data_IF_314488832706
#
_entry.id   IF_314488832706
#
_cell.length_a   1.000
_cell.length_b   1.000
_cell.length_c   1.000
_cell.angle_alpha   90.00
_cell.angle_beta   90.00
_cell.angle_gamma   90.00
#
_symmetry.space_group_name_H-M   'P 1'
#
loop_
_entity.id
_entity.type
_entity.pdbx_description
1 polymer ?
#
# COMPACT_ATOMS: atom_id res chain seq x y z
N UNK A 1 -56.58 8.55 -4.11
CA UNK A 1 -56.19 9.72 -4.30
C UNK A 1 -55.60 10.27 -2.30
N UNK A 2 -54.53 10.30 -2.23
CA UNK A 2 -53.86 10.80 -1.03
C UNK A 2 -54.26 10.52 0.34
N UNK A 3 -53.16 10.06 1.16
CA UNK A 3 -53.13 10.59 2.52
C UNK A 3 -51.47 9.89 3.00
N UNK A 4 -50.70 11.57 2.92
CA UNK A 4 -49.55 11.29 3.36
C UNK A 4 -49.31 10.71 4.58
N UNK A 5 -48.20 10.20 4.87
CA UNK A 5 -47.57 10.23 6.39
C UNK A 5 -46.05 10.00 6.32
N UNK A 6 -45.07 10.82 6.70
CA UNK A 6 -43.96 11.19 6.69
C UNK A 6 -43.61 10.43 8.27
N UNK A 7 -42.25 9.41 8.26
CA UNK A 7 -41.08 9.43 9.18
C UNK A 7 -39.71 9.79 8.48
N UNK A 8 -39.15 10.54 8.45
CA UNK A 8 -37.56 11.24 8.73
C UNK A 8 -36.92 10.41 9.97
N UNK A 9 -35.85 9.90 9.19
CA UNK A 9 -34.63 9.87 10.53
C UNK A 9 -33.37 10.02 9.76
N UNK A 10 -32.77 10.87 9.20
CA UNK A 10 -31.11 10.97 9.08
C UNK A 10 -30.59 10.98 10.35
N UNK A 11 -29.74 9.97 10.46
CA UNK A 11 -28.40 10.83 11.86
C UNK A 11 -27.74 11.47 11.11
N UNK A 12 -27.47 12.89 11.61
CA UNK A 12 -26.66 13.83 11.21
C UNK A 12 -25.55 13.46 12.08
N UNK A 13 -24.39 12.96 11.31
CA UNK A 13 -23.11 13.34 11.92
C UNK A 13 -22.57 14.56 11.86
N UNK A 14 -22.45 14.80 13.85
CA UNK A 14 -21.80 15.57 14.16
C UNK A 14 -20.67 16.67 13.18
N UNK A 15 -20.83 17.88 12.93
CA UNK A 15 -19.66 19.22 12.59
C UNK A 15 -18.58 19.07 13.16
N UNK A 16 -18.48 18.69 14.42
CA UNK A 16 -16.91 18.04 14.70
C UNK A 16 -16.56 17.15 13.87
N UNK A 17 -16.73 15.89 13.76
CA UNK A 17 -16.03 15.43 12.93
C UNK A 17 -15.40 15.68 11.60
N UNK A 18 -16.50 16.37 10.89
CA UNK A 18 -16.00 17.30 9.55
C UNK A 18 -14.71 17.87 10.06
N UNK A 19 -14.59 19.13 11.00
CA UNK A 19 -14.14 20.24 11.75
C UNK A 19 -12.75 19.13 11.76
N UNK A 20 -12.11 18.16 12.55
CA UNK A 20 -11.42 17.43 12.77
C UNK A 20 -10.44 16.64 11.84
N UNK A 21 -11.39 16.27 10.88
CA UNK A 21 -10.64 16.02 9.30
C UNK A 21 -10.00 16.84 8.64
N UNK A 22 -10.83 18.34 8.58
CA UNK A 22 -10.39 19.02 7.79
C UNK A 22 -8.88 19.76 8.26
N UNK A 23 -8.66 19.60 9.48
CA UNK A 23 -7.33 19.60 10.40
C UNK A 23 -6.08 19.05 9.52
N UNK A 24 -6.40 17.83 9.01
CA UNK A 24 -5.83 16.55 8.67
C UNK A 24 -5.34 16.77 7.03
N UNK A 25 -6.31 17.38 6.44
CA UNK A 25 -6.39 17.73 5.18
C UNK A 25 -5.58 18.86 4.92
N UNK A 26 -5.82 20.11 5.53
CA UNK A 26 -5.34 21.52 5.49
C UNK A 26 -3.97 21.48 6.27
N UNK A 27 -3.62 20.35 7.31
CA UNK A 27 -1.94 20.57 7.36
C UNK A 27 -0.97 19.98 6.74
N UNK A 28 -1.21 19.58 5.92
CA UNK A 28 -0.36 18.37 4.75
C UNK A 28 -0.25 19.58 3.39
N UNK A 29 -0.78 20.59 3.57
CA UNK A 29 -1.25 21.47 1.81
C UNK A 29 -0.01 22.76 2.69
N UNK A 30 0.39 23.21 3.06
CA UNK A 30 0.70 24.64 3.23
C UNK A 30 2.09 24.97 3.91
N UNK A 31 3.16 24.41 2.95
CA UNK A 31 4.21 25.00 3.45
C UNK A 31 5.12 24.57 2.10
N UNK A 32 4.86 25.54 0.86
CA UNK A 32 6.18 25.43 0.31
C UNK A 32 6.83 26.91 0.26
N UNK A 33 8.01 27.00 0.32
CA UNK A 33 8.47 27.81 0.59
C UNK A 33 9.28 28.54 -0.85
N UNK A 34 9.62 30.13 -1.50
CA UNK A 34 10.22 30.73 -2.30
C UNK A 34 11.51 29.63 -2.50
N UNK A 35 12.19 29.33 -1.33
CA UNK A 35 13.63 29.10 -1.51
C UNK A 35 13.81 27.46 -2.38
N UNK A 36 12.96 26.77 -2.81
CA UNK A 36 12.57 25.57 -3.58
C UNK A 36 12.62 26.22 -5.08
N UNK A 37 12.19 27.32 -5.55
CA UNK A 37 12.63 28.30 -7.25
C UNK A 37 13.96 28.08 -6.87
N UNK A 38 14.66 28.66 -6.11
CA UNK A 38 16.28 28.94 -6.39
C UNK A 38 17.06 27.79 -6.79
N UNK A 39 16.64 26.99 -6.05
CA UNK A 39 17.41 25.39 -6.54
C UNK A 39 17.88 24.75 -7.57
N UNK A 40 16.09 24.86 -7.84
CA UNK A 40 15.98 24.66 -9.84
C UNK A 40 16.28 25.39 -10.43
N UNK A 41 16.90 26.65 -10.88
CA UNK A 41 17.05 27.61 -11.43
C UNK A 41 18.90 27.75 -11.63
N UNK A 42 19.54 27.33 -10.30
CA UNK A 42 21.16 26.58 -10.33
C UNK A 42 21.40 25.31 -10.77
N UNK A 43 20.47 24.78 -11.43
CA UNK A 43 21.17 23.47 -11.78
C UNK A 43 20.36 23.30 -13.43
N UNK A 44 19.67 24.52 -14.12
CA UNK A 44 19.71 24.55 -15.05
C UNK A 44 21.10 25.85 -15.85
N UNK A 45 21.96 26.21 -15.02
CA UNK A 45 22.66 27.04 -15.45
C UNK A 45 24.41 26.35 -15.45
N UNK A 46 24.31 24.94 -15.10
CA UNK A 46 25.88 24.62 -15.19
C UNK A 46 26.54 24.19 -16.21
N UNK A 47 27.24 24.28 -16.91
CA UNK A 47 27.88 24.23 -18.13
C UNK A 47 29.42 23.25 -17.66
N UNK A 48 28.97 22.15 -18.11
CA UNK A 48 30.66 20.93 -17.92
C UNK A 48 31.69 21.61 -18.19
N UNK A 49 32.81 22.09 -17.50
CA UNK A 49 34.39 22.01 -18.14
C UNK A 49 34.78 20.46 -17.73
N UNK A 50 35.53 20.52 -18.67
CA UNK A 50 36.35 18.83 -19.42
C UNK A 50 37.71 19.81 -18.56
N UNK A 51 38.10 19.02 -17.39
CA UNK A 51 39.75 18.62 -17.39
C UNK A 51 39.45 17.85 -16.46
N UNK A 52 40.35 16.98 -16.51
CA UNK A 52 41.36 16.06 -15.01
C UNK A 52 40.99 15.51 -13.98
N UNK A 53 41.18 14.37 -14.28
CA UNK A 53 41.50 12.99 -13.04
C UNK A 53 41.64 13.67 -11.66
N UNK A 54 41.63 13.31 -11.24
CA UNK A 54 41.14 13.14 -9.22
C UNK A 54 40.27 12.44 -9.09
N UNK A 55 40.41 10.97 -8.40
CA UNK A 55 39.19 10.37 -8.16
C UNK A 55 38.92 10.62 -6.95
N UNK A 56 38.02 11.46 -6.80
CA UNK A 56 37.36 11.78 -5.27
C UNK A 56 36.31 10.85 -5.03
N UNK A 57 36.58 10.16 -4.01
CA UNK A 57 35.37 9.18 -3.13
C UNK A 57 34.06 10.47 -2.92
N UNK A 58 32.81 10.51 -4.08
CA UNK A 58 32.19 11.34 -3.88
C UNK A 58 31.69 11.18 -2.79
N UNK A 59 31.10 11.88 -1.72
CA UNK A 59 30.01 12.31 -0.99
C UNK A 59 29.09 12.24 -1.39
N UNK A 60 27.83 11.20 -1.19
CA UNK A 60 26.54 11.52 -2.40
C UNK A 60 26.10 12.47 -1.48
N UNK A 61 25.83 13.80 -1.60
CA UNK A 61 25.33 14.65 -1.15
C UNK A 61 23.90 14.13 -0.53
N UNK A 62 23.87 14.55 0.82
CA UNK A 62 23.15 13.63 1.68
C UNK A 62 21.55 13.49 1.55
N UNK A 63 21.20 14.61 0.43
CA UNK A 63 19.87 15.00 -0.02
C UNK A 63 19.94 13.43 -1.36
N UNK A 64 20.47 13.02 -1.91
CA UNK A 64 20.25 12.23 -2.89
C UNK A 64 20.01 10.39 -2.16
N UNK A 65 20.73 10.37 -0.83
CA UNK A 65 20.78 9.33 0.00
C UNK A 65 18.76 9.16 0.53
N UNK A 66 18.48 10.49 0.92
CA UNK A 66 16.97 10.70 1.92
C UNK A 66 16.08 10.28 0.39
N UNK A 67 16.24 11.08 -0.67
CA UNK A 67 15.31 10.36 -2.37
C UNK A 67 15.74 9.21 -2.61
N UNK A 68 16.82 8.42 -2.22
CA UNK A 68 17.04 6.94 -2.44
C UNK A 68 16.12 6.04 -1.79
N UNK A 69 16.48 6.81 -0.59
CA UNK A 69 15.44 6.14 0.66
C UNK A 69 14.42 6.21 0.17
N UNK A 70 13.33 7.02 0.05
CA UNK A 70 11.97 7.51 0.08
C UNK A 70 11.83 6.52 -1.43
N UNK A 71 12.83 6.06 -2.28
CA UNK A 71 12.04 5.45 -3.62
C UNK A 71 12.34 3.84 -2.78
N UNK A 72 13.22 3.58 -1.96
CA UNK A 72 12.98 1.98 -1.46
C UNK A 72 12.35 1.54 -0.83
N UNK A 73 11.72 2.41 0.05
CA UNK A 73 10.78 2.14 1.43
C UNK A 73 9.83 2.78 1.51
N UNK A 74 9.74 4.40 0.98
CA UNK A 74 7.99 4.96 1.19
C UNK A 74 8.93 6.30 1.66
N UNK A 75 8.70 7.62 1.55
CA UNK A 75 8.58 8.98 2.27
C UNK A 75 8.29 8.66 3.56
N UNK A 76 6.68 8.11 4.21
CA UNK A 76 6.66 7.58 5.42
C UNK A 76 7.02 7.49 6.25
N UNK A 77 7.66 6.01 5.85
CA UNK A 77 8.58 5.29 6.44
C UNK A 77 10.08 6.21 6.89
N UNK A 78 10.60 6.67 6.25
CA UNK A 78 11.63 7.69 5.84
C UNK A 78 11.35 8.50 7.17
N UNK A 79 10.38 9.61 6.91
CA UNK A 79 9.84 10.65 8.32
C UNK A 79 9.67 9.92 9.59
N UNK A 80 9.07 8.75 9.62
CA UNK A 80 9.12 8.34 10.75
C UNK A 80 10.14 7.85 11.58
N UNK A 81 10.85 7.41 10.65
CA UNK A 81 12.63 6.75 11.23
C UNK A 81 13.02 8.15 11.57
N UNK A 82 13.10 9.29 10.75
CA UNK A 82 13.75 10.42 11.67
C UNK A 82 13.37 11.07 12.69
N UNK A 83 12.08 11.06 12.46
CA UNK A 83 11.44 11.66 14.37
C UNK A 83 11.71 10.93 15.03
N UNK A 84 11.70 9.18 14.84
CA UNK A 84 11.87 8.60 16.14
C UNK A 84 13.43 8.72 16.60
N UNK A 85 14.79 8.83 15.60
CA UNK A 85 15.79 9.39 15.86
C UNK A 85 15.83 10.86 16.72
N UNK A 86 15.06 11.50 16.26
CA UNK A 86 15.48 13.08 16.37
C UNK A 86 16.31 13.42 14.92
N UNK A 87 16.29 13.18 13.47
CA UNK A 87 17.35 13.46 12.95
C UNK A 87 16.44 14.55 11.84
N UNK A 88 17.41 15.11 11.41
CA UNK A 88 17.12 15.91 10.48
C UNK A 88 18.01 15.89 8.37
N UNK A 89 17.79 16.42 7.40
CA UNK A 89 18.02 16.01 6.34
C UNK A 89 19.90 15.91 6.56
N UNK A 90 20.87 16.29 7.21
CA UNK A 90 21.97 16.90 7.27
C UNK A 90 22.35 15.52 8.20
N UNK A 91 21.68 14.75 9.09
CA UNK A 91 22.31 14.13 10.27
C UNK A 91 21.39 12.68 9.74
N UNK A 92 20.66 12.36 8.89
CA UNK A 92 20.13 11.40 8.10
C UNK A 92 21.34 10.26 8.03
N UNK A 93 21.62 10.73 6.94
CA UNK A 93 22.80 9.37 6.28
C UNK A 93 24.09 8.95 7.14
N UNK A 94 24.05 9.79 8.31
CA UNK A 94 24.59 9.71 9.01
C UNK A 94 24.65 8.09 10.01
N UNK A 95 23.05 8.56 10.60
CA UNK A 95 22.78 7.38 11.23
C UNK A 95 22.24 6.14 10.90
N UNK A 96 22.08 6.55 9.19
CA UNK A 96 21.62 5.26 8.59
C UNK A 96 22.65 4.48 8.59
N UNK A 97 24.30 5.10 8.19
CA UNK A 97 25.55 3.89 8.10
C UNK A 97 26.02 3.55 9.31
N UNK A 98 25.56 3.99 10.81
CA UNK A 98 25.69 3.47 11.91
C UNK A 98 24.96 2.42 11.97
N UNK A 99 23.61 2.13 11.37
CA UNK A 99 22.52 1.36 11.75
C UNK A 99 23.03 0.25 11.05
N UNK A 100 23.38 0.63 9.41
CA UNK A 100 23.87 -0.15 8.76
C UNK A 100 25.11 -1.05 9.02
N UNK A 101 26.34 -0.47 9.53
CA UNK A 101 27.30 -0.62 10.52
C UNK A 101 27.19 -2.40 11.59
N UNK A 102 25.94 -1.37 12.39
CA UNK A 102 25.38 -2.92 13.40
C UNK A 102 25.28 -4.01 12.98
N UNK A 103 24.18 -3.61 11.91
CA UNK A 103 23.40 -4.63 10.92
C UNK A 103 24.35 -5.94 10.39
N UNK A 104 25.95 -5.45 9.98
CA UNK A 104 26.90 -5.78 9.14
C UNK A 104 26.84 -5.56 7.38
N UNK A 105 25.79 -4.46 7.00
CA UNK A 105 25.36 -3.94 5.98
C UNK A 105 26.16 -3.23 5.49
N UNK A 106 26.27 -3.07 4.12
CA UNK A 106 26.59 -1.76 2.94
C UNK A 106 26.62 -0.64 3.63
N UNK A 107 27.38 0.47 4.24
CA UNK A 107 27.55 1.89 4.60
C UNK A 107 27.28 3.11 3.30
N UNK A 108 26.02 2.98 2.85
CA UNK A 108 26.05 3.64 2.00
C UNK A 108 25.27 4.89 2.70
N UNK A 109 24.62 5.03 3.47
CA UNK A 109 23.41 5.53 3.77
C UNK A 109 22.35 5.65 3.38
N UNK A 110 21.73 4.70 3.02
CA UNK A 110 20.14 4.53 2.36
C UNK A 110 19.89 3.68 3.28
N UNK A 111 18.36 3.33 3.72
CA UNK A 111 17.16 2.61 3.95
C UNK A 111 16.74 1.68 3.09
N UNK A 112 17.07 0.83 2.41
CA UNK A 112 16.93 -0.14 1.54
C UNK A 112 16.39 -1.46 2.78
N UNK A 113 15.34 -2.68 2.01
CA UNK A 113 14.64 -3.17 2.22
C UNK A 113 15.08 -3.85 3.59
N UNK A 114 16.47 -4.32 3.62
CA UNK A 114 17.36 -4.70 3.94
C UNK A 114 17.95 -4.08 5.80
N UNK A 115 18.14 -2.90 5.44
CA UNK A 115 18.53 -1.71 6.08
C UNK A 115 16.68 -1.96 7.38
N UNK A 116 16.02 -1.67 6.19
CA UNK A 116 14.52 -1.58 7.05
C UNK A 116 14.24 -2.61 7.80
N UNK A 117 14.54 -3.62 7.27
CA UNK A 117 14.17 -5.04 8.14
C UNK A 117 14.97 -5.16 9.54
N UNK A 118 16.15 -4.72 9.44
CA UNK A 118 17.01 -4.42 10.60
C UNK A 118 16.67 -3.46 11.83
N UNK A 119 16.32 -2.28 11.30
CA UNK A 119 15.51 -1.00 12.17
C UNK A 119 14.41 -1.84 12.92
N UNK A 120 13.76 -2.85 11.90
CA UNK A 120 12.15 -2.59 12.32
C UNK A 120 12.44 -4.24 13.98
N UNK A 121 13.15 -4.93 13.73
CA UNK A 121 13.71 -6.13 14.45
C UNK A 121 14.62 -5.53 15.77
N UNK A 122 15.51 -4.61 15.94
CA UNK A 122 16.61 -4.07 17.25
C UNK A 122 15.55 -3.12 17.49
N UNK A 123 14.93 -2.06 16.72
CA UNK A 123 14.26 -0.67 17.30
C UNK A 123 13.06 -0.91 17.38
N UNK A 124 12.30 -1.10 16.81
CA UNK A 124 10.83 -1.02 16.53
C UNK A 124 10.20 -1.99 16.93
N UNK A 125 10.88 -3.14 17.26
CA UNK A 125 9.91 -4.48 17.98
C UNK A 125 9.34 -4.53 19.46
N UNK A 126 9.88 -3.68 20.10
CA UNK A 126 9.58 -3.62 21.69
C UNK A 126 8.29 -2.34 21.61
N UNK A 127 7.88 -1.72 21.24
CA UNK A 127 6.89 -0.77 21.09
C UNK A 127 5.98 -0.39 19.86
N UNK A 128 6.03 -1.81 19.26
CA UNK A 128 5.44 -1.56 17.57
C UNK A 128 3.69 -1.05 17.94
N UNK A 129 3.05 -1.51 18.52
CA UNK A 129 1.77 -1.34 18.69
C UNK A 129 1.54 0.17 19.32
N UNK A 130 2.72 0.94 19.92
CA UNK A 130 2.45 2.69 20.18
C UNK A 130 2.56 3.60 18.89
N UNK A 131 2.70 2.44 17.32
CA UNK A 131 3.26 3.48 16.72
C UNK A 131 2.72 3.69 15.47
N UNK A 132 2.53 4.09 14.61
CA UNK A 132 1.46 4.50 13.15
C UNK A 132 1.43 3.04 12.86
N UNK A 133 0.20 3.15 12.11
CA UNK A 133 -0.73 2.26 11.25
C UNK A 133 0.51 1.48 10.27
N UNK A 134 0.97 2.07 9.49
CA UNK A 134 1.94 1.55 8.41
C UNK A 134 2.99 0.96 9.34
N UNK A 135 3.65 1.38 10.12
CA UNK A 135 4.84 0.89 10.93
C UNK A 135 3.99 -0.81 11.59
N UNK A 136 3.19 -0.95 11.86
CA UNK A 136 2.08 -2.13 12.88
C UNK A 136 2.02 -2.98 11.62
N UNK A 137 1.25 -2.65 10.68
CA UNK A 137 0.55 -3.39 9.38
C UNK A 137 2.11 -4.15 8.85
N UNK A 138 2.97 -3.10 8.44
CA UNK A 138 4.54 -3.82 8.34
C UNK A 138 4.97 -5.12 9.16
N UNK A 139 5.16 -4.66 10.03
CA UNK A 139 5.53 -5.96 11.33
C UNK A 139 4.68 -6.92 11.19
N UNK A 140 3.28 -6.48 11.25
CA UNK A 140 1.94 -7.86 11.25
C UNK A 140 2.60 -8.49 9.59
N UNK A 141 2.62 -7.88 8.30
CA UNK A 141 2.77 -8.64 7.47
C UNK A 141 3.90 -9.36 7.71
N UNK A 142 5.05 -9.30 7.66
CA UNK A 142 6.62 -9.71 7.72
C UNK A 142 6.54 -10.68 8.86
N UNK A 143 5.84 -11.04 9.91
CA UNK A 143 5.88 -11.91 10.70
C UNK A 143 4.64 -12.87 10.34
N UNK A 144 3.54 -13.29 10.01
CA UNK A 144 2.61 -13.09 8.58
C UNK A 144 3.34 -14.16 7.53
N UNK A 145 3.81 -13.82 6.73
CA UNK A 145 5.34 -14.40 6.13
C UNK A 145 5.76 -15.18 6.10
N UNK A 146 6.52 -14.36 7.40
CA UNK A 146 7.85 -15.62 8.31
C UNK A 146 7.38 -16.45 8.65
N UNK A 147 6.40 -16.45 8.81
CA UNK A 147 5.78 -17.99 9.34
C UNK A 147 4.93 -18.61 8.67
N UNK A 148 4.66 -18.53 7.32
CA UNK A 148 4.53 -19.91 6.69
C UNK A 148 5.45 -20.95 6.35
N UNK A 149 4.67 -22.15 6.77
CA UNK A 149 4.97 -23.77 6.64
C UNK A 149 4.20 -24.35 6.01
N UNK A 150 5.02 -24.53 4.58
CA UNK A 150 4.04 -25.29 3.92
C UNK A 150 4.19 -26.42 3.73
N UNK A 151 3.26 -27.61 3.83
CA UNK A 151 3.48 -29.02 3.74
C UNK A 151 4.25 -29.59 2.73
N UNK A 152 3.90 -28.99 1.59
CA UNK A 152 4.55 -29.63 0.13
C UNK A 152 6.05 -28.66 -0.66
N UNK A 153 6.19 -27.94 0.49
CA UNK A 153 7.53 -27.01 0.66
C UNK A 153 7.52 -25.68 -1.20
N UNK A 154 6.21 -25.97 -1.09
CA UNK A 154 6.17 -24.60 -2.24
C UNK A 154 6.79 -23.21 -1.69
N UNK A 155 7.79 -22.42 -2.37
CA UNK A 155 8.11 -21.31 -1.85
C UNK A 155 7.22 -20.46 -2.10
N UNK A 156 6.66 -19.45 -1.36
CA UNK A 156 6.18 -17.87 -1.48
C UNK A 156 7.56 -17.20 -2.72
N UNK A 157 7.68 -17.99 -3.83
CA UNK A 157 9.07 -17.63 -4.62
C UNK A 157 7.73 -16.66 -5.57
N UNK A 158 8.56 -15.49 -5.95
CA UNK A 158 7.84 -14.57 -6.63
C UNK A 158 7.26 -13.34 -6.55
N UNK A 159 6.85 -13.32 -4.84
CA UNK A 159 6.42 -12.24 -3.65
C UNK A 159 7.68 -11.42 -3.46
N UNK A 160 7.70 -10.22 -3.31
CA UNK A 160 8.53 -9.53 -2.63
C UNK A 160 8.52 -9.47 -0.85
N UNK A 161 9.43 -9.24 -0.26
CA UNK A 161 8.85 -8.87 1.52
C UNK A 161 7.94 -7.33 1.64
N UNK A 162 7.76 -7.55 2.60
CA UNK A 162 7.23 -6.56 3.15
C UNK A 162 7.73 -5.55 3.47
N UNK A 163 9.03 -5.21 3.31
CA UNK A 163 10.07 -4.18 3.61
C UNK A 163 10.01 -3.38 2.00
N UNK A 164 9.60 -4.03 1.04
CA UNK A 164 9.49 -3.50 -0.24
C UNK A 164 8.71 -2.45 -1.01
N UNK A 165 8.53 -1.60 -1.04
CA UNK A 165 7.61 -0.45 -0.58
C UNK A 165 6.66 -0.77 -2.05
N UNK A 166 7.40 -1.25 -3.63
CA UNK A 166 6.04 -1.53 -4.30
C UNK A 166 5.35 -3.00 -4.18
N UNK A 167 5.90 -3.21 -3.14
CA UNK A 167 4.83 -4.78 -3.31
C UNK A 167 3.89 -4.48 -1.42
N UNK A 168 4.61 -3.56 -0.84
CA UNK A 168 3.60 -3.35 0.40
C UNK A 168 2.97 -1.85 -0.03
N UNK A 169 2.74 -0.82 -0.78
CA UNK A 169 1.89 0.42 -1.06
C UNK A 169 1.60 0.18 -2.18
N UNK A 170 2.64 -0.73 -3.37
CA UNK A 170 1.90 -0.74 -4.75
C UNK A 170 3.06 0.14 -5.89
N UNK A 171 3.53 -0.32 -6.66
CA UNK A 171 4.52 -0.12 -7.29
C UNK A 171 3.91 1.55 -8.61
N UNK A 172 4.60 2.65 -8.33
CA UNK A 172 3.68 3.70 -8.81
C UNK A 172 2.82 4.62 -8.88
N UNK A 173 1.80 3.80 -7.90
CA UNK A 173 0.34 4.33 -7.30
C UNK A 173 0.14 4.81 -5.44
N UNK A 174 1.26 5.44 -5.65
CA UNK A 174 1.29 6.50 -4.07
C UNK A 174 1.33 5.44 -2.86
N UNK A 175 1.47 6.41 -1.93
CA UNK A 175 1.57 5.79 -0.93
C UNK A 175 -0.26 6.26 -0.02
N UNK A 176 -0.47 5.16 1.46
CA UNK A 176 -1.71 5.51 1.89
C UNK A 176 -1.54 7.09 2.89
N UNK A 177 -3.13 7.64 2.83
CA UNK A 177 -3.51 8.25 3.92
C UNK A 177 -2.88 7.87 5.03
N UNK A 178 -2.04 9.47 5.80
CA UNK A 178 -1.68 8.40 7.19
C UNK A 178 -2.89 8.08 8.32
N UNK A 179 -2.54 7.26 8.68
CA UNK A 179 -3.37 6.65 10.01
C UNK A 179 -4.45 5.54 9.16
N UNK A 180 -4.49 5.61 7.84
CA UNK A 180 -5.68 4.92 7.22
C UNK A 180 -5.35 4.08 6.32
N UNK A 181 -6.14 3.09 6.09
CA UNK A 181 -6.15 2.12 5.08
C UNK A 181 -6.55 2.51 3.45
N UNK A 182 -6.28 3.77 3.39
CA UNK A 182 -6.94 4.78 1.61
C UNK A 182 -5.80 5.10 1.53
N UNK A 183 -5.28 5.01 -0.26
CA UNK A 183 -4.44 5.17 -1.07
C UNK A 183 -4.68 7.23 -0.75
N UNK A 184 -3.60 7.30 -0.84
CA UNK A 184 -3.87 9.02 -0.75
C UNK A 184 -4.00 9.83 -2.27
N UNK A 185 -3.52 9.00 -3.35
CA UNK A 185 -3.85 9.41 -4.49
C UNK A 185 -5.76 9.03 -5.21
N UNK A 186 -6.32 7.83 -5.29
CA UNK A 186 -7.87 7.49 -4.82
C UNK A 186 -8.51 8.48 -3.41
N UNK A 187 -8.30 8.78 -2.84
CA UNK A 187 -8.65 9.32 -2.01
C UNK A 187 -8.78 10.96 -2.43
N UNK A 188 -7.67 11.78 -3.06
CA UNK A 188 -7.83 13.02 -3.96
C UNK A 188 -9.09 12.79 -5.21
N UNK A 189 -8.71 11.84 -5.69
CA UNK A 189 -9.07 11.51 -6.90
C UNK A 189 -10.87 11.69 -6.82
N UNK A 190 -11.44 10.62 -5.75
CA UNK A 190 -13.11 10.36 -5.58
C UNK A 190 -13.36 11.57 -4.22
N UNK A 191 -13.04 12.20 -3.62
CA UNK A 191 -13.26 13.25 -2.76
C UNK A 191 -14.05 12.22 -1.67
N UNK A 192 -15.02 13.10 -1.13
CA UNK A 192 -15.95 12.41 0.03
C UNK A 192 -16.60 11.48 -0.76
N UNK A 193 -17.27 11.52 -1.81
CA UNK A 193 -18.09 10.74 -2.84
C UNK A 193 -17.95 9.07 -2.40
N UNK A 194 -16.56 8.86 -2.45
CA UNK A 194 -16.38 7.28 -1.95
C UNK A 194 -16.92 6.91 -0.72
N UNK A 195 -16.75 7.68 0.24
CA UNK A 195 -16.82 7.35 1.64
C UNK A 195 -18.20 6.57 1.96
N UNK A 196 -19.12 6.68 0.98
CA UNK A 196 -20.60 6.41 1.24
C UNK A 196 -20.86 5.74 0.03
N UNK A 197 -20.75 5.51 -0.71
CA UNK A 197 -20.72 4.80 -2.35
C UNK A 197 -21.81 3.74 -2.29
N UNK A 198 -21.50 2.90 -1.46
CA UNK A 198 -21.99 1.52 -1.08
C UNK A 198 -22.85 1.42 0.04
N UNK A 199 -23.32 0.95 -0.03
CA UNK A 199 -24.45 0.13 1.21
C UNK A 199 -23.98 -1.63 1.45
N UNK A 200 -24.28 -1.76 3.29
CA UNK A 200 -23.47 -2.96 3.58
C UNK A 200 -22.04 -3.19 3.49
N UNK A 201 -21.68 -4.34 3.51
CA UNK A 201 -20.57 -5.50 3.63
C UNK A 201 -20.14 -5.44 1.90
N UNK A 202 -19.62 -4.83 1.37
CA UNK A 202 -18.95 -5.06 -0.03
C UNK A 202 -17.93 -4.63 -0.52
N UNK A 203 -16.93 -5.21 -0.99
CA UNK A 203 -16.23 -5.01 -1.94
C UNK A 203 -16.35 -4.73 -3.23
N UNK A 204 -16.09 -3.26 -3.81
CA UNK A 204 -15.87 -2.74 -5.29
C UNK A 204 -14.92 -2.95 -5.81
N UNK A 205 -15.07 -3.71 -7.00
CA UNK A 205 -13.68 -2.93 -7.87
C UNK A 205 -14.31 -2.91 -8.98
N UNK A 206 -13.32 -2.07 -9.58
CA UNK A 206 -13.76 -0.88 -10.85
C UNK A 206 -12.69 -0.41 -11.47
N UNK A 207 -12.94 -0.14 -12.88
CA UNK A 207 -12.27 0.79 -13.49
C UNK A 207 -12.06 2.50 -13.07
N UNK A 208 -10.94 3.03 -13.13
CA UNK A 208 -10.58 4.72 -13.76
C UNK A 208 -10.86 4.76 -14.82
N UNK A 209 -11.41 6.08 -15.21
CA UNK A 209 -11.15 6.97 -16.80
C UNK A 209 -10.24 6.84 -17.84
N UNK A 210 -9.06 7.03 -16.40
CA UNK A 210 -7.33 6.71 -16.40
C UNK A 210 -6.69 5.24 -17.10
N UNK A 211 -7.64 4.42 -16.83
CA UNK A 211 -7.26 3.21 -17.37
C UNK A 211 -6.84 2.09 -15.58
N UNK A 212 -6.63 2.67 -14.91
CA UNK A 212 -6.04 1.82 -13.68
C UNK A 212 -7.38 1.65 -12.86
N UNK A 213 -7.04 0.54 -12.07
CA UNK A 213 -8.40 -0.14 -11.14
C UNK A 213 -7.80 0.06 -10.10
N UNK A 214 -9.16 0.07 -9.27
CA UNK A 214 -9.26 0.50 -8.06
C UNK A 214 -10.22 -0.65 -7.09
N UNK A 215 -10.02 -1.19 -5.95
CA UNK A 215 -10.76 -1.78 -4.71
C UNK A 215 -11.19 -1.06 -3.85
N UNK A 216 -12.44 -0.67 -3.44
CA UNK A 216 -13.03 0.17 -2.44
C UNK A 216 -13.89 -1.18 -1.38
N UNK A 217 -13.33 -1.21 0.03
CA UNK A 217 -13.93 -2.21 0.31
C UNK A 217 -14.84 -1.54 1.97
N UNK A 218 -16.14 -1.74 2.18
CA UNK A 218 -17.19 -0.86 2.49
C UNK A 218 -17.53 -1.61 4.05
N UNK A 219 -17.49 -1.55 5.33
CA UNK A 219 -18.23 -2.64 6.18
C UNK A 219 -19.43 -1.60 6.53
N UNK A 220 -20.88 -2.08 7.07
CA UNK A 220 -22.15 -1.53 7.21
C UNK A 220 -22.30 0.13 5.71
N UNK A 221 -22.03 -0.06 4.96
CA UNK A 221 -21.50 1.31 4.65
C UNK A 221 -21.03 2.34 4.51
N UNK A 222 -20.10 1.99 5.32
CA UNK A 222 -18.42 2.65 5.58
C UNK A 222 -17.10 2.32 4.95
N UNK A 223 -16.26 3.07 4.53
CA UNK A 223 -15.32 2.81 3.34
C UNK A 223 -14.16 2.12 4.73
N UNK A 224 -13.78 1.22 4.75
CA UNK A 224 -13.06 0.94 5.11
C UNK A 224 -11.64 0.67 5.04
N UNK A 225 -11.36 0.50 3.39
CA UNK A 225 -10.18 0.22 2.62
C UNK A 225 -10.60 0.83 1.14
N UNK A 226 -9.43 1.48 0.63
CA UNK A 226 -9.41 2.00 -0.77
C UNK A 226 -7.81 2.02 -1.25
N UNK A 227 -7.71 0.76 -2.20
CA UNK A 227 -6.31 0.50 -2.88
C UNK A 227 -6.72 0.60 -4.65
N UNK A 228 -5.38 0.84 -5.02
CA UNK A 228 -5.22 0.51 -6.03
C UNK A 228 -5.14 -0.97 -6.45
N UNK A 229 -5.75 -1.72 -7.22
CA UNK A 229 -5.53 -2.96 -8.22
C UNK A 229 -5.37 -3.48 -9.07
N UNK A 230 -4.67 -5.09 -9.20
CA UNK A 230 -4.42 -5.47 -10.59
C UNK A 230 -5.19 -7.26 -11.00
N UNK A 231 -6.24 -6.68 -12.35
CA UNK A 231 -7.45 -7.74 -12.22
C UNK A 231 -6.68 -8.45 -13.35
N UNK A 232 -7.16 -9.09 -13.32
CA UNK A 232 -6.76 -10.26 -15.24
C UNK A 232 -6.11 -9.07 -16.54
N UNK A 233 -5.21 -9.77 -17.13
CA UNK A 233 -5.36 -9.37 -18.34
C UNK A 233 -6.36 -9.52 -18.98
N UNK A 234 -6.90 -8.78 -20.48
CA UNK A 234 -7.75 -9.07 -21.49
C UNK A 234 -7.60 -10.25 -21.77
N UNK A 235 -6.38 -10.98 -22.22
CA UNK A 235 -5.92 -12.22 -22.19
C UNK A 235 -6.72 -13.56 -21.67
N UNK A 236 -6.63 -13.02 -20.10
CA UNK A 236 -7.49 -13.73 -19.07
C UNK A 236 -7.56 -13.24 -18.16
N UNK A 237 -9.05 -12.35 -18.00
CA UNK A 237 -10.20 -11.65 -17.79
C UNK A 237 -10.35 -11.90 -16.50
N UNK A 238 -10.51 -11.21 -15.48
CA UNK A 238 -11.38 -10.96 -14.37
C UNK A 238 -12.74 -11.03 -15.14
N UNK A 239 -13.77 -12.02 -14.17
CA UNK A 239 -14.79 -11.90 -14.54
C UNK A 239 -15.32 -10.28 -14.14
N UNK A 240 -16.45 -9.66 -14.95
CA UNK A 240 -16.59 -8.31 -15.34
C UNK A 240 -18.68 -8.17 -15.05
N UNK A 241 -18.94 -6.92 -14.98
CA UNK A 241 -20.38 -6.47 -14.47
C UNK A 241 -21.05 -7.81 -13.82
N UNK A 242 -20.25 -8.17 -12.55
CA UNK A 242 -21.63 -8.92 -11.76
C UNK A 242 -20.95 -8.92 -10.20
N UNK A 243 -21.94 -9.95 -9.64
CA UNK A 243 -21.73 -9.61 -8.13
C UNK A 243 -21.37 -11.16 -7.94
N UNK A 244 -20.87 -11.46 -6.97
CA UNK A 244 -21.02 -12.56 -5.94
C UNK A 244 -20.32 -12.21 -4.34
N UNK A 245 -20.61 -13.58 -3.72
CA UNK A 245 -20.77 -13.66 -2.69
C UNK A 245 -19.12 -14.23 -2.52
N UNK A 246 -18.52 -14.25 -1.51
CA UNK A 246 -16.75 -14.40 -0.83
C UNK A 246 -17.35 -16.40 -0.62
N UNK A 247 -16.65 -17.03 -1.27
CA UNK A 247 -16.59 -18.53 -1.37
C UNK A 247 -15.73 -19.14 -0.17
N UNK A 248 -14.70 -18.56 0.16
CA UNK A 248 -13.76 -18.77 1.11
C UNK A 248 -12.86 -17.87 1.47
N UNK A 249 -12.60 -17.85 2.61
CA UNK A 249 -11.17 -17.57 3.02
C UNK A 249 -9.84 -18.14 3.38
N UNK A 250 -8.55 -17.94 2.65
CA UNK A 250 -7.49 -19.05 3.10
C UNK A 250 -6.53 -17.90 2.66
N UNK A 251 -5.89 -17.73 3.96
CA UNK A 251 -4.73 -17.07 4.55
C UNK A 251 -3.21 -17.04 3.57
N UNK A 252 -3.02 -18.92 2.91
CA UNK A 252 -2.00 -19.12 2.14
C UNK A 252 -2.66 -19.63 1.17
N UNK A 253 -3.36 -19.25 0.37
CA UNK A 253 -3.86 -20.53 -0.62
C UNK A 253 -2.79 -20.78 -1.52
N UNK A 254 -2.70 -21.90 -2.35
CA UNK A 254 -1.97 -22.73 -3.14
C UNK A 254 -2.67 -22.81 -4.60
N UNK A 255 -2.34 -21.75 -5.48
CA UNK A 255 -2.92 -22.37 -7.09
C UNK A 255 -2.67 -23.37 -7.57
N UNK A 256 -3.48 -24.19 -7.74
CA UNK A 256 -3.33 -25.45 -8.42
C UNK A 256 -3.01 -25.40 -9.70
N UNK A 257 -2.96 -24.49 -10.90
CA UNK A 257 -3.12 -24.24 -12.10
C UNK A 257 -2.12 -23.02 -12.43
N UNK A 258 -1.71 -22.55 -11.28
CA UNK A 258 -0.68 -21.62 -11.57
C UNK A 258 1.30 -21.74 -10.70
N UNK A 259 2.10 -21.80 -11.14
CA UNK A 259 2.64 -21.68 -12.60
C UNK A 259 1.94 -22.72 -13.21
N UNK A 260 1.53 -22.53 -14.59
CA UNK A 260 1.49 -23.32 -15.69
C UNK A 260 2.19 -24.46 -15.65
N UNK A 261 3.70 -23.74 -16.33
CA UNK A 261 4.63 -24.63 -16.34
C UNK A 261 5.01 -26.08 -15.27
N UNK A 262 4.57 -25.53 -14.37
CA UNK A 262 4.99 -26.58 -12.88
C UNK A 262 3.85 -27.24 -12.24
N UNK A 263 2.49 -27.14 -13.14
CA UNK A 263 1.58 -27.67 -12.51
C UNK A 263 1.08 -26.93 -11.39
N UNK A 264 1.39 -25.62 -11.22
CA UNK A 264 -0.01 -25.03 -10.26
C UNK A 264 1.87 -24.61 -9.06
N UNK A 265 0.96 -24.28 -8.13
CA UNK A 265 2.15 -24.05 -6.65
C UNK A 265 2.52 -22.94 -6.28
N UNK A 266 2.05 -21.88 -6.97
CA UNK A 266 1.82 -19.96 -6.32
C UNK A 266 1.07 -20.01 -5.31
N UNK A 267 1.80 -19.36 -4.31
CA UNK A 267 1.00 -19.33 -2.69
C UNK A 267 0.72 -17.49 -3.31
N UNK A 268 -0.58 -17.71 -2.48
CA UNK A 268 -1.67 -16.26 -2.77
C UNK A 268 -2.42 -16.02 -1.54
N UNK A 269 -0.84 -14.83 -0.46
CA UNK A 269 -1.46 -14.81 0.67
C UNK A 269 -2.67 -13.86 0.82
N UNK A 270 -3.08 -14.18 2.47
CA UNK A 270 -4.42 -13.41 2.79
C UNK A 270 -5.62 -13.59 1.52
N UNK A 271 -5.60 -14.86 0.82
CA UNK A 271 -6.72 -14.75 -0.49
C UNK A 271 -8.30 -15.02 0.21
N UNK A 272 -8.89 -14.60 -0.60
CA UNK A 272 -10.43 -14.71 -0.65
C UNK A 272 -11.05 -15.24 -2.28
N UNK A 273 -11.57 -16.43 -1.86
CA UNK A 273 -12.39 -17.13 -3.29
C UNK A 273 -13.62 -15.99 -3.82
N UNK A 274 -14.09 -15.45 -4.89
CA UNK A 274 -14.58 -14.49 -5.68
C UNK A 274 -15.68 -15.98 -6.51
N UNK A 275 -14.71 -16.52 -6.60
CA UNK A 275 -15.83 -17.34 -7.75
C UNK A 275 -14.59 -18.41 -8.66
N UNK A 276 -15.07 -19.77 -8.46
CA UNK A 276 -13.89 -20.95 -9.20
C UNK A 276 -12.75 -20.78 -8.72
N UNK A 277 -12.05 -20.44 -9.99
CA UNK A 277 -10.40 -19.83 -9.59
C UNK A 277 -9.80 -18.72 -9.13
N UNK A 278 -11.01 -17.61 -9.26
CA UNK A 278 -10.65 -16.68 -8.96
C UNK A 278 -10.67 -16.14 -7.71
N UNK A 279 -9.82 -15.57 -7.46
CA UNK A 279 -9.21 -15.07 -6.25
C UNK A 279 -9.01 -13.75 -5.89
N UNK A 280 -9.23 -12.79 -4.73
CA UNK A 280 -8.45 -11.15 -4.51
C UNK A 280 -7.23 -11.93 -3.20
N UNK A 281 -6.10 -11.62 -3.96
CA UNK A 281 -4.39 -11.79 -2.60
C UNK A 281 -3.73 -10.69 -3.17
N UNK A 282 -2.57 -10.81 -2.29
CA UNK A 282 -1.31 -9.98 -2.28
C UNK A 282 -0.69 -10.00 -3.56
N UNK A 283 -0.47 -9.60 -4.13
CA UNK A 283 0.66 -9.39 -5.33
C UNK A 283 1.20 -7.89 -5.08
N UNK A 284 2.40 -8.24 -6.23
CA UNK A 284 2.92 -6.68 -7.09
C UNK A 284 1.45 -6.56 -8.28
N UNK A 285 1.39 -4.71 -7.59
CA UNK A 285 0.35 -3.87 -8.06
C UNK A 285 1.10 -2.82 -8.64
N UNK A 286 0.37 -2.43 -9.83
CA UNK A 286 0.58 -0.99 -10.57
C UNK A 286 -0.33 -0.42 -10.86
N UNK A 287 -1.99 -0.92 -10.70
CA UNK A 287 -3.09 -0.75 -11.20
C UNK A 287 -3.58 -0.49 -12.39
N UNK A 288 -2.53 -1.88 -13.31
CA UNK A 288 -2.74 -2.51 -14.44
C UNK A 288 -3.45 -3.95 -14.48
N UNK A 289 -3.85 -4.20 -15.39
CA UNK A 289 -4.52 -5.52 -15.37
C UNK A 289 -3.00 -6.33 -15.56
N UNK A 290 -3.24 -7.41 -15.01
CA UNK A 290 -1.70 -7.89 -14.90
C UNK A 290 -1.78 -9.61 -14.20
N UNK A 291 -2.72 -9.78 -13.63
CA UNK A 291 -3.18 -11.33 -13.61
C UNK A 291 -3.86 -11.81 -14.17
N UNK A 292 -3.81 -13.44 -13.93
CA UNK A 292 -4.32 -14.13 -14.73
C UNK A 292 -6.08 -14.86 -14.40
N UNK A 293 -6.82 -13.84 -13.82
CA UNK A 293 -8.00 -13.50 -13.92
C UNK A 293 -7.97 -12.77 -12.37
N UNK A 294 -7.57 -13.47 -11.26
CA UNK A 294 -7.19 -13.17 -9.99
C UNK A 294 -7.28 -11.56 -9.59
N UNK A 295 -7.65 -10.91 -8.33
CA UNK A 295 -7.31 -9.65 -8.18
C UNK A 295 -6.44 -9.07 -7.42
N UNK A 296 -5.56 -8.92 -7.44
CA UNK A 296 -4.06 -8.70 -6.70
C UNK A 296 -3.90 -7.21 -6.10
N UNK A 297 -4.36 -7.39 -4.89
CA UNK A 297 -4.26 -6.30 -3.85
C UNK A 297 -2.47 -5.50 -3.42
N UNK A 298 -2.08 -4.69 -2.93
CA UNK A 298 -0.56 -4.83 -2.10
C UNK A 298 -0.64 -5.10 -0.87
N UNK A 299 0.39 -5.51 -0.39
CA UNK A 299 0.30 -6.25 0.97
C UNK A 299 0.08 -5.38 2.18
N UNK A 300 0.29 -4.01 2.46
CA UNK A 300 -0.22 -3.17 3.34
C UNK A 300 -1.72 -3.40 3.28
N UNK A 301 -2.52 -3.47 2.26
CA UNK A 301 -4.24 -3.02 2.08
C UNK A 301 -4.96 -4.78 2.07
N UNK A 302 -4.16 -5.25 1.41
CA UNK A 302 -5.11 -6.75 1.16
C UNK A 302 -4.83 -7.56 2.09
N UNK A 303 -3.74 -7.53 3.73
CA UNK A 303 -3.67 -8.07 4.81
C UNK A 303 -5.23 -7.54 5.53
N UNK A 304 -5.36 -6.15 5.32
CA UNK A 304 -6.22 -5.67 6.07
C UNK A 304 -7.65 -6.24 5.46
N UNK A 305 -7.76 -6.28 4.35
CA UNK A 305 -9.02 -6.62 3.78
C UNK A 305 -9.34 -7.78 3.92
N UNK A 306 -8.71 -8.97 3.96
CA UNK A 306 -9.04 -10.45 4.61
C UNK A 306 -8.87 -11.02 6.14
N UNK A 307 -8.34 -9.62 7.14
CA UNK A 307 -8.37 -9.50 8.61
C UNK A 307 -9.86 -9.13 8.91
N UNK A 308 -10.59 -7.59 8.09
CA UNK A 308 -11.69 -7.65 8.08
C UNK A 308 -12.54 -8.26 7.90
N UNK A 309 -12.78 -9.12 6.46
CA UNK A 309 -13.65 -9.92 6.27
C UNK A 309 -14.22 -11.20 6.90
N UNK A 310 -12.98 -11.02 7.57
CA UNK A 310 -12.52 -12.33 8.83
C UNK A 310 -13.67 -12.31 9.71
N UNK A 311 -12.92 -11.15 10.74
CA UNK A 311 -13.84 -10.73 11.63
C UNK A 311 -15.20 -10.54 11.06
N UNK A 312 -15.66 -9.92 10.16
CA UNK A 312 -17.02 -9.85 9.98
C UNK A 312 -17.94 -10.96 9.45
N UNK A 313 -17.21 -12.50 9.41
CA UNK A 313 -17.50 -13.52 8.32
C UNK A 313 -17.81 -13.16 7.33
N UNK A 314 -17.44 -14.11 6.04
CA UNK A 314 -16.68 -13.61 4.68
C UNK A 314 -17.79 -13.83 4.21
N UNK A 315 -19.03 -14.75 4.63
CA UNK A 315 -20.60 -14.88 3.94
C UNK A 315 -21.39 -13.56 3.75
N UNK A 316 -20.89 -12.71 4.78
CA UNK A 316 -21.47 -11.33 4.74
C UNK A 316 -21.03 -10.60 3.67
N UNK A 317 -20.30 -10.90 3.23
CA UNK A 317 -19.66 -9.97 1.76
C UNK A 317 -19.83 -10.46 0.29
N UNK A 318 -20.54 -8.98 -0.27
CA UNK A 318 -20.89 -9.27 -1.56
C UNK A 318 -19.10 -8.19 -2.47
N UNK A 319 -19.12 -9.29 -3.11
CA UNK A 319 -17.81 -8.68 -4.32
C UNK A 319 -18.18 -8.32 -5.32
N UNK A 320 -18.59 -6.90 -5.82
CA UNK A 320 -19.23 -6.17 -6.99
C UNK A 320 -17.97 -5.94 -7.91
N UNK A 321 -18.20 -6.63 -9.14
CA UNK A 321 -17.02 -6.08 -10.39
C UNK A 321 -17.53 -5.53 -11.15
N UNK A 322 -17.27 -4.60 -11.67
CA UNK A 322 -18.23 -3.68 -12.38
C UNK A 322 -17.23 -4.20 -13.85
N UNK A 323 -17.08 -2.80 -14.88
CA UNK A 323 -16.72 -3.02 -16.24
C UNK A 323 -15.09 -3.02 -16.23
N UNK A 324 -14.28 -3.55 -16.63
CA UNK A 324 -13.08 -3.72 -16.25
C UNK A 324 -12.51 -3.36 -18.09
N UNK A 325 -13.16 -3.84 -18.68
CA UNK A 325 -12.97 -3.95 -20.56
C UNK A 325 -14.11 -3.67 -21.20
#
# INVERSE_FOLDING_TARGET
>A
MSALNKTKSGRNISDESRRDFLKILLGGALAMSSETSKAVQSILDFEPNTNSDQYFEFEFPEAETLSESFRHVGEREVRFFMGQFGLDETTFSSKVKEIQAEAGLEQDGVIGPETLKHIYREYYSQNIDSFPLEVQARARLDKNLSNYKNPRNYKISGLKGAFHKGYFFGQGVGENADGTFFSSELLNHFGEEIMTSESGNVLKIDKLSYGKYYLALYVDGELRVLTYVSPGTPGNPTPQSRTYNIQSLDKYHISSSYPERTGGGAVMPFAYQISGSIYGHIGLVNGGGESHGCIRAPGFYQQEIYEIIKENGYENFKVKIGRLY
#
